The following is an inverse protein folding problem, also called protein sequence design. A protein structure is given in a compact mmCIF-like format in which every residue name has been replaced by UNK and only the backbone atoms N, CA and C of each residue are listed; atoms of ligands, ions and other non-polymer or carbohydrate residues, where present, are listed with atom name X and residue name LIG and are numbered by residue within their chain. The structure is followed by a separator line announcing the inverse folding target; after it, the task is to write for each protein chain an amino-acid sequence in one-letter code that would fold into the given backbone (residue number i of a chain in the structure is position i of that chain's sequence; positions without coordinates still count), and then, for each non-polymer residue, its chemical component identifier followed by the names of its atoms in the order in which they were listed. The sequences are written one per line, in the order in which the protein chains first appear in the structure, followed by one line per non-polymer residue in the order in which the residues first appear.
data_IF_310648043517
#
_entry.id   IF_310648043517
#
_cell.length_a   1.000
_cell.length_b   1.000
_cell.length_c   1.000
_cell.angle_alpha   90.00
_cell.angle_beta   90.00
_cell.angle_gamma   90.00
#
_symmetry.space_group_name_H-M   'P 1'
#
loop_
_entity.id
_entity.type
_entity.pdbx_description
1 polymer ?
#
# COMPACT_ATOMS: atom_id res chain seq x y z
N UNK A 1 6.76 23.44 2.73
CA UNK A 1 6.42 22.24 3.87
C UNK A 1 7.26 21.53 2.66
N UNK A 2 8.36 20.59 3.50
CA UNK A 2 8.94 19.41 2.30
C UNK A 2 8.19 18.22 3.30
N UNK A 3 7.69 17.04 2.45
CA UNK A 3 7.20 15.77 2.90
C UNK A 3 8.24 14.76 2.83
N UNK A 4 8.16 14.13 4.10
CA UNK A 4 8.95 13.10 4.26
C UNK A 4 8.35 11.59 4.90
N UNK A 5 8.49 10.37 3.69
CA UNK A 5 8.30 9.31 3.78
C UNK A 5 9.37 8.57 4.14
N UNK A 6 8.97 6.74 4.51
CA UNK A 6 9.99 6.23 4.18
C UNK A 6 10.04 5.70 3.05
N UNK A 7 11.70 5.12 3.09
CA UNK A 7 12.24 4.17 1.61
C UNK A 7 10.91 3.00 1.50
N UNK A 8 10.43 2.76 2.15
CA UNK A 8 9.22 1.34 2.30
C UNK A 8 7.94 2.13 1.34
N UNK A 9 7.81 3.27 1.81
CA UNK A 9 6.78 3.98 1.31
C UNK A 9 6.43 4.56 0.02
N UNK A 10 8.21 5.01 -0.21
CA UNK A 10 8.58 5.42 -1.88
C UNK A 10 8.33 4.11 -2.62
N UNK A 11 9.12 3.17 -2.28
CA UNK A 11 8.69 2.04 -2.90
C UNK A 11 7.61 1.90 -3.49
N UNK A 12 6.46 1.55 -2.81
CA UNK A 12 4.99 1.40 -3.08
C UNK A 12 4.71 2.07 -3.22
N UNK A 13 4.93 4.04 -3.46
CA UNK A 13 3.89 4.64 -4.56
C UNK A 13 4.66 4.59 -5.83
N UNK A 14 5.93 4.05 -6.03
CA UNK A 14 6.03 4.07 -7.20
C UNK A 14 6.37 2.53 -8.45
N UNK A 15 5.52 1.80 -7.45
CA UNK A 15 6.09 0.48 -7.99
C UNK A 15 7.70 0.02 -8.23
N UNK A 16 8.17 0.48 -7.64
CA UNK A 16 9.81 0.20 -7.73
C UNK A 16 10.25 -0.59 -6.29
N UNK A 17 11.56 -0.99 -6.40
CA UNK A 17 11.93 -2.31 -5.42
C UNK A 17 12.91 -0.92 -4.49
N UNK A 18 12.71 -1.58 -3.07
CA UNK A 18 13.17 -0.52 -2.07
C UNK A 18 14.52 -0.06 -2.91
N UNK A 19 15.59 -1.48 -2.95
CA UNK A 19 16.95 -0.63 -3.95
C UNK A 19 17.06 0.13 -4.79
N UNK A 20 16.09 0.57 -5.48
CA UNK A 20 16.41 1.47 -6.35
C UNK A 20 15.83 3.15 -5.91
N UNK A 21 14.94 3.07 -5.11
CA UNK A 21 14.78 4.28 -4.25
C UNK A 21 16.07 4.22 -3.60
N UNK A 22 17.12 3.49 -3.00
CA UNK A 22 18.06 3.85 -2.16
C UNK A 22 19.48 4.28 -3.21
N UNK A 23 18.87 3.62 -4.83
CA UNK A 23 20.00 4.26 -5.24
C UNK A 23 19.62 5.77 -6.34
N UNK A 24 18.15 6.20 -5.67
CA UNK A 24 18.03 7.46 -6.09
C UNK A 24 18.72 8.25 -5.40
N UNK A 25 18.39 7.68 -4.34
CA UNK A 25 19.26 8.90 -3.04
C UNK A 25 20.48 8.98 -2.76
N UNK A 26 21.39 7.81 -3.10
CA UNK A 26 23.31 7.26 -3.45
C UNK A 26 23.29 8.68 -4.35
N UNK A 27 22.74 8.70 -5.45
CA UNK A 27 23.22 9.60 -6.60
C UNK A 27 22.91 11.00 -6.62
N UNK A 28 21.56 11.32 -5.66
CA UNK A 28 21.17 12.71 -5.32
C UNK A 28 20.19 12.82 -6.06
N UNK A 29 19.69 12.06 -6.47
CA UNK A 29 18.70 12.21 -7.28
C UNK A 29 17.32 12.91 -6.50
N UNK A 30 17.25 12.06 -5.49
CA UNK A 30 15.94 11.82 -4.13
C UNK A 30 16.59 12.38 -3.00
N UNK A 31 16.57 13.56 -2.53
CA UNK A 31 17.32 13.98 -1.06
C UNK A 31 16.92 13.30 -0.04
N UNK A 32 17.42 12.76 0.54
CA UNK A 32 17.17 12.16 2.20
C UNK A 32 17.79 12.72 3.17
N UNK A 33 17.30 12.54 4.48
CA UNK A 33 16.94 12.79 6.25
C UNK A 33 17.60 11.33 6.25
N UNK A 34 18.76 11.21 6.72
CA UNK A 34 19.10 9.89 7.97
C UNK A 34 18.58 10.24 9.53
N UNK A 35 17.74 9.54 10.28
CA UNK A 35 17.58 9.79 11.29
C UNK A 35 18.03 8.74 11.74
N UNK A 36 18.75 8.72 13.04
CA UNK A 36 19.83 8.02 13.74
C UNK A 36 18.66 7.50 14.97
N UNK A 37 17.94 6.29 15.00
CA UNK A 37 17.33 5.75 16.70
C UNK A 37 18.53 5.05 16.96
N UNK A 38 18.98 5.81 18.10
CA UNK A 38 19.41 5.24 19.44
C UNK A 38 18.70 4.14 20.00
N UNK A 39 17.94 2.99 19.66
CA UNK A 39 17.37 2.20 20.82
C UNK A 39 17.94 0.81 20.45
N UNK A 40 18.46 0.73 21.84
CA UNK A 40 19.14 -0.70 22.72
C UNK A 40 20.19 -1.87 20.79
N UNK A 41 20.72 -1.67 21.14
CA UNK A 41 21.95 -2.03 19.99
C UNK A 41 21.77 -2.88 18.47
N UNK A 42 20.81 -2.55 18.34
CA UNK A 42 20.77 -2.05 16.91
C UNK A 42 19.99 -1.07 16.16
N UNK A 43 21.34 -0.31 15.92
CA UNK A 43 21.65 1.24 14.69
C UNK A 43 20.78 0.64 13.29
N UNK A 44 19.90 0.74 13.04
CA UNK A 44 19.08 1.24 11.80
C UNK A 44 18.82 2.51 11.35
N UNK A 45 19.62 2.70 10.80
CA UNK A 45 19.44 3.79 10.15
C UNK A 45 17.96 3.86 9.20
N UNK A 46 17.30 5.01 9.44
CA UNK A 46 15.84 5.36 8.64
C UNK A 46 16.02 5.93 7.82
N UNK A 47 16.41 6.14 6.67
CA UNK A 47 16.27 6.95 5.61
C UNK A 47 14.97 7.14 5.36
N UNK A 48 15.01 8.83 5.49
CA UNK A 48 13.61 9.29 4.84
C UNK A 48 13.66 10.11 3.82
N UNK A 49 12.94 9.98 2.75
CA UNK A 49 12.87 10.85 1.51
C UNK A 49 12.11 11.58 1.24
N UNK A 50 12.29 12.62 0.42
CA UNK A 50 11.10 13.79 0.08
C UNK A 50 10.16 12.92 -1.13
N UNK A 51 8.92 13.10 -0.61
CA UNK A 51 7.75 12.97 -1.51
C UNK A 51 8.14 13.96 -2.58
N UNK A 52 8.08 15.01 -2.98
CA UNK A 52 8.32 16.13 -3.47
C UNK A 52 9.28 15.38 -5.06
N UNK A 53 10.47 15.14 -4.22
CA UNK A 53 11.50 14.54 -5.14
C UNK A 53 11.04 13.51 -6.27
N UNK A 54 9.81 12.93 -5.02
CA UNK A 54 9.63 11.45 -5.88
C UNK A 54 8.15 11.59 -7.11
N UNK A 55 7.82 12.98 -7.15
CA UNK A 55 6.42 13.16 -7.66
C UNK A 55 6.31 13.15 -9.55
N UNK A 56 7.83 13.07 -10.21
CA UNK A 56 7.75 12.35 -11.41
C UNK A 56 7.90 11.03 -11.83
N UNK A 57 7.83 10.15 -10.74
CA UNK A 57 8.15 8.58 -10.49
C UNK A 57 7.15 8.20 -9.87
N UNK A 58 5.69 8.90 -9.81
CA UNK A 58 4.64 8.23 -9.31
C UNK A 58 3.99 8.30 -10.14
N UNK A 59 2.96 7.28 -10.16
CA UNK A 59 2.42 7.05 -11.58
C UNK A 59 0.79 7.99 -11.37
N UNK A 60 0.25 8.78 -10.38
CA UNK A 60 -0.71 9.39 -10.12
C UNK A 60 -0.66 10.51 -10.05
N UNK A 61 -1.18 11.62 -10.27
CA UNK A 61 -1.35 12.98 -9.55
C UNK A 61 -1.18 13.12 -8.30
N UNK A 62 -0.64 13.72 -8.22
CA UNK A 62 -0.62 14.44 -6.63
C UNK A 62 -0.73 15.69 -6.00
N UNK A 63 -2.11 15.70 -5.72
CA UNK A 63 -2.73 16.60 -5.13
C UNK A 63 -2.80 16.51 -3.62
N UNK A 64 -3.36 18.13 -3.42
CA UNK A 64 -3.05 17.87 -1.93
C UNK A 64 -3.71 17.04 -0.68
N UNK A 65 -5.31 16.48 -1.33
CA UNK A 65 -5.83 15.43 -0.26
C UNK A 65 -4.85 14.02 -0.62
N UNK A 66 -4.38 13.77 -1.81
CA UNK A 66 -3.39 11.98 -1.98
C UNK A 66 -2.39 12.50 -1.30
N UNK A 67 -1.95 13.79 -1.24
CA UNK A 67 -0.53 13.79 -0.24
C UNK A 67 -1.08 14.06 1.54
N UNK A 68 -1.82 14.35 1.86
CA UNK A 68 -2.59 14.16 3.06
C UNK A 68 -2.98 12.20 3.64
N UNK A 69 -3.30 11.81 2.44
CA UNK A 69 -3.67 10.37 2.49
C UNK A 69 -2.15 9.49 2.79
N UNK A 70 -1.25 9.90 2.11
CA UNK A 70 0.05 9.88 1.98
C UNK A 70 0.85 9.58 3.19
N UNK A 71 0.69 10.72 3.69
CA UNK A 71 1.29 11.09 4.73
C UNK A 71 0.93 10.20 6.01
N UNK A 72 -0.79 10.03 5.79
CA UNK A 72 -1.47 9.23 7.42
C UNK A 72 -0.93 7.94 6.90
N UNK A 73 -0.93 7.70 6.26
CA UNK A 73 -0.57 5.99 5.61
C UNK A 73 0.73 5.47 5.45
N UNK A 74 2.17 6.69 5.50
CA UNK A 74 3.17 6.57 6.25
C UNK A 74 3.08 6.63 7.66
N UNK A 75 2.47 7.24 8.43
CA UNK A 75 2.49 7.09 9.41
C UNK A 75 2.02 5.93 10.06
N UNK A 76 1.09 4.80 9.00
CA UNK A 76 0.87 3.71 9.90
C UNK A 76 -0.86 3.68 10.19
N UNK A 77 -1.44 5.14 9.62
CA UNK A 77 -3.08 4.71 9.89
C UNK A 77 -3.43 3.60 8.58
N UNK A 78 -4.07 2.75 8.82
CA UNK A 78 -4.53 1.77 8.01
C UNK A 78 -5.79 1.80 7.12
N UNK A 79 -6.82 2.80 6.97
CA UNK A 79 -7.59 3.21 6.51
C UNK A 79 -7.23 4.76 4.81
N UNK A 80 -6.19 5.25 5.79
CA UNK A 80 -5.34 5.76 5.02
C UNK A 80 -4.52 4.49 4.09
N UNK A 81 -4.14 3.69 4.44
CA UNK A 81 -3.33 2.80 3.53
C UNK A 81 -4.52 2.42 2.36
N UNK A 82 -5.71 2.09 2.98
CA UNK A 82 -6.97 1.42 2.28
C UNK A 82 -7.43 2.98 1.20
N UNK A 83 -7.41 4.13 1.48
CA UNK A 83 -7.45 5.14 0.22
C UNK A 83 -6.37 5.08 -0.54
N UNK A 84 -5.48 5.11 -0.60
CA UNK A 84 -4.02 5.06 -1.27
C UNK A 84 -4.26 4.16 -1.95
N UNK A 85 -4.53 2.58 -1.71
CA UNK A 85 -4.66 1.59 -2.34
C UNK A 85 -5.74 1.81 -3.49
N UNK A 86 -7.09 2.28 -3.00
CA UNK A 86 -8.06 2.67 -4.06
C UNK A 86 -7.39 3.75 -4.94
N UNK A 87 -7.57 4.83 -4.47
CA UNK A 87 -6.83 5.90 -5.83
C UNK A 87 -6.15 5.21 -6.38
N UNK A 88 -4.75 4.49 -6.62
CA UNK A 88 -4.13 3.90 -7.26
C UNK A 88 -5.15 2.68 -8.17
N UNK A 89 -6.29 2.90 -7.39
CA UNK A 89 -6.82 1.34 -8.12
C UNK A 89 -7.82 2.23 -9.03
N UNK A 90 -8.29 3.13 -8.98
CA UNK A 90 -8.77 3.88 -10.20
C UNK A 90 -7.85 4.56 -10.89
N UNK A 91 -6.81 5.35 -10.85
CA UNK A 91 -6.02 5.05 -12.06
C UNK A 91 -5.63 4.38 -12.77
N UNK A 92 -5.90 3.19 -12.45
CA UNK A 92 -5.44 1.65 -12.88
C UNK A 92 -4.06 1.29 -13.15
N UNK A 93 -3.29 1.77 -11.73
CA UNK A 93 -2.33 1.50 -11.49
C UNK A 93 -2.38 0.27 -10.51
N UNK A 94 -3.03 -1.19 -11.31
CA UNK A 94 -3.32 -2.28 -10.25
C UNK A 94 -2.40 -2.88 -9.52
N UNK A 95 -1.03 -2.60 -10.23
CA UNK A 95 0.13 -3.40 -9.39
C UNK A 95 0.47 -2.22 -7.60
N UNK A 96 0.53 -1.49 -8.06
CA UNK A 96 0.69 -0.37 -6.47
C UNK A 96 -0.76 -0.58 -5.77
N UNK A 97 -1.53 -0.40 -6.54
CA UNK A 97 -2.63 -0.65 -5.64
C UNK A 97 -3.15 -1.69 -5.30
N UNK A 98 -2.23 -3.14 -5.31
CA UNK A 98 -2.71 -4.19 -4.92
C UNK A 98 -1.59 -4.56 -3.84
N UNK A 99 -0.53 -4.00 -4.33
CA UNK A 99 0.58 -3.67 -2.87
C UNK A 99 0.07 -2.87 -1.51
N UNK A 100 -0.78 -2.06 -1.77
CA UNK A 100 -1.17 -0.68 -0.73
C UNK A 100 -2.13 -1.73 0.03
N UNK A 101 -3.45 -2.53 -0.86
CA UNK A 101 -4.24 -3.08 -0.18
C UNK A 101 -4.11 -4.23 0.66
N UNK A 102 -2.75 -5.11 0.03
CA UNK A 102 -2.62 -5.88 0.96
C UNK A 102 -1.71 -5.60 1.96
N UNK A 103 -0.87 -4.72 1.77
CA UNK A 103 -0.36 -3.89 3.15
C UNK A 103 -1.75 -3.55 4.49
N UNK A 104 -2.60 -3.08 3.70
CA UNK A 104 -4.14 -2.29 4.92
C UNK A 104 -4.70 -3.64 5.32
N UNK A 105 -4.92 -5.18 4.59
CA UNK A 105 -5.90 -6.05 4.96
C UNK A 105 -4.52 -7.08 5.71
N UNK A 106 -3.13 -6.97 5.57
CA UNK A 106 -2.25 -7.03 6.68
C UNK A 106 -2.51 -7.04 7.95
N UNK A 107 -2.61 -5.80 7.78
CA UNK A 107 -3.02 -4.84 9.37
C UNK A 107 -4.41 -4.91 9.59
N UNK A 108 -5.10 -5.39 9.44
CA UNK A 108 -6.31 -5.77 9.75
C UNK A 108 -7.70 -4.97 9.23
N UNK A 109 -7.42 -4.37 8.35
CA UNK A 109 -8.55 -3.29 7.30
C UNK A 109 -9.65 -4.57 6.64
N UNK A 110 -10.66 -4.65 7.00
CA UNK A 110 -11.64 -5.37 6.08
C UNK A 110 -11.85 -4.97 5.25
N UNK A 111 -12.39 -3.79 4.70
CA UNK A 111 -12.49 -3.75 3.39
C UNK A 111 -11.40 -3.90 2.07
N UNK A 112 -10.22 -3.34 3.12
CA UNK A 112 -9.10 -3.80 1.88
C UNK A 112 -8.64 -5.31 1.70
N UNK A 113 -9.68 -6.40 2.57
CA UNK A 113 -9.20 -7.78 2.66
C UNK A 113 -10.23 -8.19 1.52
N UNK A 114 -11.43 -7.04 1.35
CA UNK A 114 -12.28 -7.27 0.20
C UNK A 114 -11.50 -7.10 -1.06
N UNK A 115 -10.88 -5.95 -1.68
CA UNK A 115 -10.61 -5.26 -2.46
C UNK A 115 -9.34 -6.47 -2.74
N UNK A 116 -8.52 -6.81 -2.08
CA UNK A 116 -7.50 -7.41 -1.93
C UNK A 116 -7.91 -8.97 -2.95
N UNK A 117 -9.15 -9.69 -2.40
CA UNK A 117 -9.55 -10.28 -2.83
C UNK A 117 -10.08 -10.52 -4.30
N UNK A 118 -10.69 -9.54 -4.46
CA UNK A 118 -10.80 -9.18 -6.24
C UNK A 118 -9.50 -9.26 -6.76
N UNK A 119 -7.90 -8.44 -6.78
CA UNK A 119 -7.19 -8.39 -7.00
C UNK A 119 -6.53 -10.08 -7.58
N UNK A 120 -6.74 -10.90 -6.40
CA UNK A 120 -6.67 -12.08 -6.48
C UNK A 120 -7.16 -13.12 -7.58
N UNK A 121 -8.54 -12.89 -7.48
CA UNK A 121 -9.49 -13.40 -8.19
C UNK A 121 -9.52 -13.15 -9.98
N UNK A 122 -9.11 -11.65 -10.00
CA UNK A 122 -9.01 -11.07 -11.32
C UNK A 122 -7.53 -11.26 -11.50
N UNK A 123 -6.57 -11.67 -11.06
CA UNK A 123 -5.27 -11.10 -11.29
C UNK A 123 -4.76 -9.90 -11.48
N UNK A 124 -5.66 -8.60 -10.96
CA UNK A 124 -5.05 -7.54 -10.83
C UNK A 124 -4.36 -7.07 -9.44
N UNK A 125 -2.62 -6.31 -10.34
CA UNK A 125 -1.72 -6.56 -10.09
C UNK A 125 -0.75 -7.54 -9.43
N UNK A 126 -1.42 -8.52 -9.18
CA UNK A 126 -0.88 -9.40 -8.49
C UNK A 126 -0.90 -11.06 -10.03
N UNK A 127 -0.35 -12.26 -10.31
CA UNK A 127 -0.35 -13.67 -11.07
C UNK A 127 -2.45 -13.61 -9.99
N UNK A 128 -3.49 -13.89 -10.97
CA UNK A 128 -4.41 -14.69 -10.71
C UNK A 128 -4.27 -15.67 -9.58
N UNK A 129 -5.07 -16.17 -8.37
CA UNK A 129 -4.82 -16.84 -7.27
C UNK A 129 -6.17 -16.88 -6.71
N UNK A 130 -7.48 -17.72 -7.45
CA UNK A 130 -8.50 -17.47 -6.94
C UNK A 130 -8.40 -18.29 -5.69
N UNK A 131 -7.21 -18.73 -4.68
CA UNK A 131 -7.13 -19.53 -3.57
C UNK A 131 -6.96 -18.83 -2.75
N UNK A 132 -6.27 -17.49 -2.65
CA UNK A 132 -5.78 -16.74 -1.94
C UNK A 132 -6.47 -15.44 -2.03
N UNK A 133 -7.46 -15.23 -3.09
CA UNK A 133 -8.41 -14.78 -3.00
C UNK A 133 -9.90 -14.75 -2.24
N UNK A 134 -10.22 -15.79 -2.39
CA UNK A 134 -11.27 -17.12 -1.29
C UNK A 134 -11.06 -16.60 -0.01
N UNK A 135 -9.70 -16.85 0.14
CA UNK A 135 -8.90 -16.65 1.88
C UNK A 135 -9.16 -15.28 2.27
N UNK A 136 -8.71 -14.14 1.41
CA UNK A 136 -9.38 -12.83 1.78
C UNK A 136 -10.76 -12.51 1.94
N UNK A 137 -11.31 -12.97 0.94
CA UNK A 137 -13.08 -13.15 0.72
C UNK A 137 -13.54 -13.41 2.37
N UNK A 138 -13.29 -14.66 2.31
CA UNK A 138 -13.57 -15.36 3.94
C UNK A 138 -13.13 -14.99 5.02
N UNK A 139 -12.08 -14.34 5.19
CA UNK A 139 -11.60 -13.54 6.22
C UNK A 139 -12.54 -12.31 6.47
N UNK A 140 -12.59 -11.42 5.50
CA UNK A 140 -13.23 -10.08 5.21
C UNK A 140 -14.72 -10.44 5.93
N UNK A 141 -15.49 -11.74 5.41
CA UNK A 141 -16.55 -12.02 5.92
C UNK A 141 -17.09 -12.46 6.84
N UNK A 142 -15.70 -13.22 8.01
CA UNK A 142 -15.78 -13.89 9.07
C UNK A 142 -15.54 -12.50 10.07
N UNK A 143 -15.25 -11.27 9.65
CA UNK A 143 -15.27 -10.19 10.44
C UNK A 143 -16.38 -9.28 10.48
N UNK A 144 -17.48 -9.77 9.60
CA UNK A 144 -18.48 -8.77 9.72
C UNK A 144 -18.58 -8.20 8.04
N UNK A 145 -17.97 -8.15 6.84
CA UNK A 145 -17.92 -7.38 5.90
C UNK A 145 -19.22 -7.80 5.15
N UNK A 146 -20.13 -6.85 4.71
CA UNK A 146 -21.25 -7.06 4.39
C UNK A 146 -21.60 -7.67 2.76
N UNK A 147 -20.46 -7.10 1.96
CA UNK A 147 -20.08 -7.01 0.75
C UNK A 147 -19.42 -8.37 0.30
N UNK A 148 -17.88 -8.72 1.62
CA UNK A 148 -17.90 -10.27 1.56
C UNK A 148 -18.29 -11.14 1.81
N UNK A 149 -19.63 -11.81 2.62
CA UNK A 149 -20.21 -12.13 3.26
C UNK A 149 -21.46 -12.31 1.64
N UNK A 150 -22.35 -11.28 1.01
CA UNK A 150 -22.71 -11.63 -0.05
C UNK A 150 -22.21 -12.17 -0.91
N UNK A 151 -20.61 -11.39 -1.40
CA UNK A 151 -19.69 -12.44 -2.47
C UNK A 151 -19.73 -13.89 -2.18
N UNK A 152 -19.28 -14.29 -1.46
CA UNK A 152 -18.90 -16.19 -0.38
C UNK A 152 -20.33 -16.45 -1.00
N UNK A 153 -21.29 -16.22 -0.31
CA UNK A 153 -23.28 -16.81 -0.19
C UNK A 153 -23.31 -16.64 -2.01
N UNK A 154 -22.83 -16.04 -2.36
CA UNK A 154 -23.36 -16.22 -4.56
C UNK A 154 -22.03 -17.14 -4.88
N UNK A 155 -21.76 -17.17 -4.23
CA UNK A 155 -20.49 -18.24 -4.78
C UNK A 155 -20.80 -19.88 -4.09
N UNK A 156 -21.52 -20.21 -3.30
CA UNK A 156 -22.44 -21.07 -2.69
C UNK A 156 -21.62 -21.33 -1.32
N UNK A 157 -21.19 -20.70 -0.67
CA UNK A 157 -20.15 -20.80 0.38
C UNK A 157 -21.68 -20.51 1.61
N UNK A 158 -21.26 -21.25 3.00
CA UNK A 158 -22.38 -21.04 3.89
C UNK A 158 -21.80 -20.46 5.05
N UNK A 159 -22.05 -19.07 5.55
CA UNK A 159 -21.57 -18.27 6.50
C UNK A 159 -22.17 -18.17 7.68
#
# INVERSE_FOLDING_TARGET
MRHLISTQTAALLTGKAMRTVQHWVADGGVKNVTVERRRAGIERDRSLVSLEDLATRIPITLNPERIEAIMQANAGDVDAMLQVGLEFFAEEEQKIAAEWLHLAAKKGQVDAMEWLSICYLNGLGFTRDPAEGLQWLSKAASLGHPVARVKLQAMGFAL
#
